data_IF_102842484020
#
_entry.id   IF_102842484020
#
_cell.length_a   1.000
_cell.length_b   1.000
_cell.length_c   1.000
_cell.angle_alpha   90.00
_cell.angle_beta   90.00
_cell.angle_gamma   90.00
#
_symmetry.space_group_name_H-M   'P 1'
#
loop_
_entity.id
_entity.type
_entity.pdbx_description
1 polymer ?
#
# COMPACT_ATOMS: atom_id res chain seq x y z
N UNK A 1 -19.93 34.18 -29.51
CA UNK A 1 -18.85 33.01 -29.72
C UNK A 1 -18.18 33.01 -28.21
N UNK A 2 -19.02 31.88 -27.51
CA UNK A 2 -18.79 31.01 -26.22
C UNK A 2 -17.53 31.46 -25.59
N UNK A 3 -17.31 32.26 -24.49
CA UNK A 3 -16.09 31.89 -23.91
C UNK A 3 -16.50 30.83 -22.92
N UNK A 4 -15.69 29.65 -23.39
CA UNK A 4 -15.74 28.24 -22.64
C UNK A 4 -14.77 28.47 -21.73
N UNK A 5 -15.13 29.44 -20.23
CA UNK A 5 -14.00 29.34 -19.15
C UNK A 5 -13.86 27.90 -18.63
N UNK A 6 -12.49 27.34 -18.84
CA UNK A 6 -11.64 26.55 -19.05
C UNK A 6 -11.66 26.23 -17.22
N UNK A 7 -12.91 26.42 -16.66
CA UNK A 7 -12.96 25.88 -15.39
C UNK A 7 -11.29 24.88 -14.76
N UNK A 8 -10.45 25.27 -14.24
CA UNK A 8 -9.34 24.52 -13.80
C UNK A 8 -9.82 22.78 -13.02
N UNK A 9 -9.42 22.42 -13.52
CA UNK A 9 -10.55 21.11 -12.53
C UNK A 9 -10.13 20.83 -11.27
N UNK A 10 -9.63 21.67 -10.58
CA UNK A 10 -9.51 21.95 -9.23
C UNK A 10 -10.20 20.71 -7.87
N UNK A 11 -11.50 20.71 -8.93
CA UNK A 11 -12.83 20.08 -7.84
C UNK A 11 -11.90 18.62 -7.89
N UNK A 12 -11.94 17.70 -8.67
CA UNK A 12 -11.46 16.27 -8.26
C UNK A 12 -9.96 16.34 -7.78
N UNK A 13 -9.24 17.53 -8.09
CA UNK A 13 -8.07 17.25 -6.79
C UNK A 13 -8.26 17.43 -5.88
N UNK A 14 -9.09 18.67 -5.54
CA UNK A 14 -9.77 18.59 -3.98
C UNK A 14 -10.10 16.92 -3.33
N UNK A 15 -10.98 16.69 -4.48
CA UNK A 15 -11.93 15.12 -3.33
C UNK A 15 -10.59 13.82 -3.34
N UNK A 16 -10.00 14.28 -4.18
CA UNK A 16 -8.71 12.81 -4.51
C UNK A 16 -7.81 13.38 -3.08
N UNK A 17 -7.77 14.30 -2.99
CA UNK A 17 -6.47 15.24 -1.33
C UNK A 17 -7.50 14.88 -0.73
N UNK A 18 -8.95 14.86 -0.47
CA UNK A 18 -9.71 14.32 0.66
C UNK A 18 -9.92 13.06 0.57
N UNK A 19 -9.79 12.10 -0.08
CA UNK A 19 -9.56 10.81 0.28
C UNK A 19 -8.33 10.49 0.86
N UNK A 20 -7.25 10.53 0.20
CA UNK A 20 -6.11 10.48 1.64
C UNK A 20 -6.31 11.39 2.68
N UNK A 21 -6.63 12.26 3.30
CA UNK A 21 -6.98 13.00 4.37
C UNK A 21 -7.90 11.83 5.25
N UNK A 22 -8.72 11.44 4.66
CA UNK A 22 -9.70 10.20 5.22
C UNK A 22 -8.82 9.38 5.52
N UNK A 23 -8.61 8.98 5.05
CA UNK A 23 -7.63 7.31 4.80
C UNK A 23 -6.25 7.56 6.11
N UNK A 24 -5.81 8.92 5.76
CA UNK A 24 -5.05 8.95 6.86
C UNK A 24 -5.15 9.06 8.16
N UNK A 25 -6.01 9.81 8.51
CA UNK A 25 -6.60 9.62 9.88
C UNK A 25 -7.13 8.18 10.63
N UNK A 26 -7.42 7.09 10.03
CA UNK A 26 -7.54 5.95 10.17
C UNK A 26 -6.43 5.30 10.38
N UNK A 27 -4.99 5.38 9.43
CA UNK A 27 -4.12 5.05 9.53
C UNK A 27 -3.19 4.36 10.52
N UNK A 28 -2.90 5.70 11.01
CA UNK A 28 -2.25 5.82 12.44
C UNK A 28 -2.33 4.08 13.50
N UNK A 29 -3.67 4.31 13.62
CA UNK A 29 -4.03 3.21 14.70
C UNK A 29 -3.85 2.20 14.07
N UNK A 30 -4.21 1.82 12.42
CA UNK A 30 -3.59 0.96 11.80
C UNK A 30 -2.53 0.22 12.00
N UNK A 31 -1.41 1.22 11.68
CA UNK A 31 -0.17 0.79 11.88
C UNK A 31 0.15 0.72 13.11
N UNK A 32 -0.30 1.15 14.00
CA UNK A 32 0.12 0.85 15.35
C UNK A 32 -0.20 -0.40 15.95
N UNK A 33 -1.63 -0.48 15.91
CA UNK A 33 -1.90 -1.68 16.13
C UNK A 33 -2.18 -3.02 15.31
N UNK A 34 -2.17 -2.66 14.16
CA UNK A 34 -2.17 -4.64 13.54
C UNK A 34 -0.47 -4.63 12.75
N UNK A 35 -0.10 -3.74 12.53
CA UNK A 35 1.66 -3.91 11.39
C UNK A 35 2.37 -3.67 12.51
N UNK A 36 2.82 -2.60 13.15
CA UNK A 36 4.06 -2.40 13.91
C UNK A 36 4.64 -3.84 14.81
N UNK A 37 3.40 -4.63 15.29
CA UNK A 37 3.71 -5.94 16.53
C UNK A 37 4.22 -6.95 15.92
N UNK A 38 4.33 -6.86 14.42
CA UNK A 38 4.24 -7.70 13.83
C UNK A 38 5.59 -7.70 13.02
N UNK A 39 6.44 -6.88 13.01
CA UNK A 39 7.65 -6.08 12.45
C UNK A 39 8.86 -6.34 13.40
N UNK A 40 9.80 -6.25 12.61
CA UNK A 40 11.43 -5.65 14.21
C UNK A 40 12.05 -5.70 12.99
N UNK A 41 13.46 -4.64 13.39
CA UNK A 41 14.00 -4.31 12.52
C UNK A 41 14.07 -3.06 11.65
N UNK A 42 14.59 -3.04 10.85
CA UNK A 42 14.33 -2.07 9.95
C UNK A 42 13.17 -1.75 9.52
N UNK A 43 12.05 -3.12 9.17
CA UNK A 43 10.95 -2.96 9.00
C UNK A 43 9.95 -2.30 9.65
N UNK A 44 10.22 -2.42 11.20
CA UNK A 44 9.67 -1.57 12.10
C UNK A 44 9.84 -0.47 12.29
N UNK A 45 11.15 0.05 12.21
CA UNK A 45 11.80 1.04 11.89
C UNK A 45 11.20 2.44 11.00
N UNK A 46 11.13 1.66 9.53
CA UNK A 46 10.29 2.08 9.02
C UNK A 46 8.82 2.29 8.66
N UNK A 47 7.95 1.87 9.12
CA UNK A 47 6.46 2.28 9.42
C UNK A 47 6.54 3.21 10.81
N UNK A 48 7.75 3.12 11.64
CA UNK A 48 7.63 3.83 12.68
C UNK A 48 8.02 5.30 12.62
N UNK A 49 8.67 5.15 11.22
CA UNK A 49 8.74 6.45 10.84
C UNK A 49 7.66 7.09 9.93
N UNK A 50 6.70 6.31 8.75
CA UNK A 50 5.37 6.09 8.90
C UNK A 50 4.80 7.23 9.49
N UNK A 51 4.79 6.53 10.77
CA UNK A 51 3.96 6.94 12.01
C UNK A 51 3.83 8.43 12.03
N UNK A 52 5.28 8.52 12.09
CA UNK A 52 5.54 10.51 12.89
C UNK A 52 5.05 10.97 11.62
N UNK A 53 5.34 10.84 10.23
CA UNK A 53 5.23 11.41 9.03
C UNK A 53 3.30 11.63 8.35
N UNK A 54 2.90 10.93 9.25
CA UNK A 54 1.10 10.85 9.28
C UNK A 54 0.72 11.74 10.64
N UNK A 55 1.30 11.37 11.58
CA UNK A 55 0.97 12.52 13.06
C UNK A 55 1.01 13.97 12.61
N UNK A 56 2.37 14.38 11.78
CA UNK A 56 2.73 15.79 11.68
C UNK A 56 1.98 16.78 10.70
N UNK A 57 1.09 15.91 9.90
CA UNK A 57 0.14 16.68 9.21
C UNK A 57 0.57 17.47 8.01
N UNK A 58 2.01 18.34 7.65
CA UNK A 58 2.43 19.01 6.47
C UNK A 58 3.43 17.83 6.10
N UNK A 59 3.51 16.90 5.90
CA UNK A 59 4.32 16.26 5.22
C UNK A 59 3.75 16.63 3.76
N UNK A 60 4.92 16.60 2.72
CA UNK A 60 4.47 16.36 1.25
C UNK A 60 3.93 15.25 0.97
N UNK A 61 2.72 14.69 -0.16
CA UNK A 61 2.49 13.84 -0.23
C UNK A 61 2.97 12.86 -1.51
N UNK A 62 4.25 13.85 -2.23
CA UNK A 62 5.79 12.86 -2.25
C UNK A 62 6.48 12.39 -1.28
N UNK A 63 6.74 12.47 -0.06
CA UNK A 63 7.14 11.85 0.38
C UNK A 63 6.55 11.07 1.54
N UNK A 64 5.15 11.29 1.58
CA UNK A 64 4.14 9.83 1.99
C UNK A 64 4.05 8.99 0.72
N UNK A 65 4.05 9.33 0.00
CA UNK A 65 3.79 7.98 -1.40
C UNK A 65 5.53 7.39 -1.38
N UNK A 66 6.74 7.69 -1.10
CA UNK A 66 8.17 7.23 -1.09
C UNK A 66 7.95 6.47 0.49
N UNK A 67 7.30 7.01 1.35
CA UNK A 67 7.83 6.05 2.61
C UNK A 67 6.53 4.86 2.36
N UNK A 68 5.05 5.13 2.11
CA UNK A 68 4.42 3.95 1.92
C UNK A 68 4.95 3.11 0.85
N UNK A 69 5.80 2.91 0.02
CA UNK A 69 6.20 2.27 -0.83
C UNK A 69 7.12 1.21 0.07
N UNK A 70 7.72 1.59 0.45
CA UNK A 70 9.04 1.36 1.29
C UNK A 70 8.42 0.59 2.36
N UNK A 71 7.55 0.85 2.82
CA UNK A 71 6.73 0.20 4.10
C UNK A 71 6.36 -0.76 3.78
N UNK A 72 5.06 -1.14 2.11
CA UNK A 72 4.77 -2.23 1.91
C UNK A 72 5.67 -2.99 0.72
N UNK A 73 6.78 -2.77 0.86
CA UNK A 73 7.73 -3.72 0.30
C UNK A 73 8.38 -4.60 1.95
N UNK A 74 8.02 -3.36 2.78
CA UNK A 74 8.87 -4.36 4.10
C UNK A 74 7.98 -5.12 4.56
N UNK A 75 6.74 -4.75 4.76
CA UNK A 75 5.70 -5.16 4.93
C UNK A 75 5.55 -7.25 3.99
N UNK A 76 5.30 -6.88 3.00
CA UNK A 76 5.64 -8.13 2.17
C UNK A 76 6.77 -8.88 2.06
N UNK A 77 7.78 -8.20 2.11
CA UNK A 77 9.02 -9.18 2.62
C UNK A 77 9.01 -9.66 4.00
N UNK A 78 8.33 -9.17 5.16
CA UNK A 78 7.72 -10.07 6.77
C UNK A 78 6.88 -11.10 6.08
N UNK A 79 5.87 -10.43 5.08
CA UNK A 79 4.88 -12.10 5.12
C UNK A 79 5.67 -12.56 4.36
N UNK A 80 6.80 -12.81 3.85
CA UNK A 80 7.52 -13.66 2.90
C UNK A 80 8.52 -14.57 4.07
N UNK A 81 8.81 -14.00 4.55
CA UNK A 81 9.88 -14.57 5.78
C UNK A 81 8.88 -15.50 6.51
N UNK A 82 8.05 -15.47 6.74
CA UNK A 82 6.61 -16.07 7.77
C UNK A 82 6.24 -16.79 6.70
N UNK A 83 6.25 -16.96 5.87
CA UNK A 83 5.88 -18.37 4.82
C UNK A 83 6.66 -19.25 4.70
N UNK A 84 6.31 -20.18 4.60
CA UNK A 84 6.48 -21.62 4.39
C UNK A 84 6.11 -22.26 3.73
N UNK A 85 7.16 -23.45 3.01
CA UNK A 85 6.36 -24.35 2.11
C UNK A 85 6.65 -25.88 2.71
N UNK A 86 5.33 -26.10 3.07
CA UNK A 86 4.98 -27.65 4.03
C UNK A 86 4.96 -28.39 2.74
N UNK A 87 5.26 -29.76 2.84
CA UNK A 87 5.22 -31.00 1.98
C UNK A 87 3.58 -31.74 2.55
N UNK A 88 2.80 -31.64 1.65
CA UNK A 88 1.58 -32.31 2.21
C UNK A 88 1.36 -33.84 1.44
N UNK A 89 1.46 -34.98 2.15
CA UNK A 89 0.91 -36.49 1.04
C UNK A 89 0.18 -36.20 0.28
N UNK A 90 -0.01 -36.74 -0.95
CA UNK A 90 -1.41 -36.84 -1.24
C UNK A 90 -1.97 -38.21 -1.07
N UNK A 91 -3.12 -38.05 -1.01
CA UNK A 91 -4.13 -39.20 -0.86
C UNK A 91 -3.50 -40.45 -1.58
N UNK A 92 -3.46 -41.41 -1.51
CA UNK A 92 -2.85 -42.32 -1.96
C UNK A 92 -4.04 -42.93 -3.32
N UNK A 93 -5.65 -42.66 -2.89
CA UNK A 93 -6.38 -42.84 -4.10
C UNK A 93 -6.63 -41.85 -4.97
N UNK A 94 -5.75 -40.61 -5.32
CA UNK A 94 -5.51 -39.74 -5.83
C UNK A 94 -4.22 -40.15 -6.92
N UNK A 95 -2.95 -40.97 -6.14
CA UNK A 95 -1.91 -41.20 -7.31
C UNK A 95 -2.50 -42.26 -8.37
N UNK A 96 -1.39 -41.71 -9.71
CA UNK A 96 -1.44 -42.36 -10.60
C UNK A 96 -0.43 -42.67 -10.70
N UNK A 97 0.33 -44.10 -11.08
CA UNK A 97 1.28 -44.56 -11.71
C UNK A 97 2.83 -44.29 -10.59
N UNK A 98 2.38 -43.88 -9.54
CA UNK A 98 3.36 -44.00 -8.18
C UNK A 98 2.60 -44.18 -7.40
N UNK A 99 3.48 -44.36 -5.90
CA UNK A 99 2.95 -45.34 -4.39
C UNK A 99 3.50 -43.85 -3.60
N UNK A 100 4.14 -43.02 -3.45
CA UNK A 100 3.92 -41.38 -3.34
C UNK A 100 4.00 -40.67 -4.45
N UNK A 101 3.41 -39.58 -3.47
CA UNK A 101 3.76 -38.11 -4.19
C UNK A 101 3.23 -37.42 -3.13
N UNK A 102 4.23 -35.71 -3.43
CA UNK A 102 3.74 -34.95 -2.04
C UNK A 102 3.07 -33.44 -3.03
N UNK A 103 2.43 -32.72 -2.33
CA UNK A 103 1.76 -31.56 -2.74
C UNK A 103 2.15 -30.27 -2.25
N UNK A 104 2.84 -29.35 -2.88
CA UNK A 104 3.50 -28.29 -1.98
C UNK A 104 1.83 -26.93 -1.22
N UNK A 105 2.39 -26.99 -0.36
CA UNK A 105 1.55 -25.90 0.64
C UNK A 105 2.08 -24.91 1.32
N UNK A 106 1.82 -23.94 0.87
CA UNK A 106 2.23 -22.28 1.40
C UNK A 106 1.16 -21.94 2.75
N UNK A 107 2.21 -22.42 3.78
CA UNK A 107 1.45 -22.04 5.33
C UNK A 107 2.39 -20.87 6.08
N UNK A 108 1.53 -20.05 6.36
CA UNK A 108 2.05 -18.63 6.89
C UNK A 108 1.86 -18.54 8.37
N UNK A 109 3.04 -17.95 8.90
CA UNK A 109 3.41 -17.86 10.31
C UNK A 109 2.03 -16.95 10.97
N UNK A 110 1.48 -17.03 12.43
CA UNK A 110 0.30 -16.31 12.89
C UNK A 110 0.76 -14.79 12.00
N UNK A 111 2.01 -14.24 12.24
CA UNK A 111 2.53 -13.08 12.56
C UNK A 111 2.12 -12.78 10.94
N UNK A 112 2.70 -13.74 9.72
CA UNK A 112 2.30 -13.47 8.09
C UNK A 112 1.42 -13.11 7.94
N UNK A 113 -0.04 -14.01 8.76
CA UNK A 113 -1.09 -13.79 8.29
C UNK A 113 -1.52 -12.70 8.79
N UNK A 114 -1.51 -11.70 9.95
CA UNK A 114 -1.98 -10.97 10.67
C UNK A 114 -1.40 -9.55 9.59
N UNK A 115 -0.13 -9.52 9.50
CA UNK A 115 0.42 -8.68 8.38
C UNK A 115 -0.52 -8.61 6.67
N UNK A 116 -0.44 -10.20 6.66
CA UNK A 116 -1.29 -9.72 5.34
C UNK A 116 -2.87 -9.16 5.40
N UNK A 117 -3.30 -9.71 6.31
CA UNK A 117 -5.02 -8.87 6.61
C UNK A 117 -4.78 -7.47 6.75
N UNK A 118 -3.37 -6.84 7.05
CA UNK A 118 -3.58 -5.76 7.59
C UNK A 118 -3.04 -4.54 6.32
N UNK A 119 -2.32 -5.74 5.10
CA UNK A 119 -2.04 -5.07 3.85
C UNK A 119 -3.14 -4.01 3.28
N UNK A 120 -4.05 -4.55 3.25
CA UNK A 120 -5.43 -4.15 1.86
C UNK A 120 -5.67 -2.26 2.74
N UNK A 121 -5.48 -2.10 3.85
CA UNK A 121 -5.49 -0.70 4.28
C UNK A 121 -4.58 0.21 3.18
N UNK A 122 -2.97 -0.07 3.86
CA UNK A 122 -2.09 0.21 3.90
C UNK A 122 -1.98 0.83 2.10
N UNK A 123 -2.13 -0.59 1.25
CA UNK A 123 -2.56 -0.31 -0.62
C UNK A 123 -3.24 0.41 -0.51
N UNK A 124 -4.28 0.65 0.23
CA UNK A 124 -5.50 1.75 -0.40
C UNK A 124 -5.04 3.15 -0.41
N UNK A 125 -4.56 3.39 0.88
CA UNK A 125 -3.76 4.60 1.25
C UNK A 125 -2.65 5.25 0.13
N UNK A 126 -1.59 4.31 -0.53
CA UNK A 126 -0.87 3.94 -1.38
C UNK A 126 -1.63 4.04 -2.83
N UNK A 127 -2.47 3.87 -2.96
CA UNK A 127 -3.01 4.07 -4.19
C UNK A 127 -3.77 5.55 -4.35
N UNK A 128 -4.35 6.25 -3.10
CA UNK A 128 -5.15 7.09 -2.76
C UNK A 128 -4.10 8.20 -3.07
N UNK A 129 -2.76 8.00 -2.94
CA UNK A 129 -1.56 8.86 -2.64
C UNK A 129 -0.88 9.39 -3.88
N UNK A 130 -0.96 8.07 -4.36
CA UNK A 130 0.12 8.04 -5.93
C UNK A 130 -1.63 8.71 -6.56
N UNK A 131 -2.83 8.17 -6.74
CA UNK A 131 -3.62 8.89 -7.76
C UNK A 131 -3.45 10.35 -7.90
N UNK A 132 -3.34 10.86 -6.36
CA UNK A 132 -3.73 12.36 -6.20
C UNK A 132 -2.73 13.12 -6.60
N UNK A 133 -1.26 12.35 -6.52
CA UNK A 133 -0.27 12.94 -7.17
C UNK A 133 -0.31 12.73 -8.89
N UNK A 134 -0.76 11.88 -9.05
CA UNK A 134 -0.46 11.93 -10.65
C UNK A 134 -1.73 12.63 -11.25
N UNK A 135 -2.53 12.83 -10.96
CA UNK A 135 -3.87 13.94 -11.26
C UNK A 135 -3.21 15.16 -11.31
N UNK A 136 -2.48 15.53 -9.84
CA UNK A 136 -1.64 17.16 -9.46
C UNK A 136 -0.59 17.34 -10.71
N UNK A 137 0.28 16.41 -11.14
CA UNK A 137 1.06 16.51 -12.20
C UNK A 137 0.48 16.84 -13.90
N UNK A 138 -0.85 15.96 -14.01
CA UNK A 138 -1.41 15.86 -14.94
C UNK A 138 -1.87 17.46 -15.47
N UNK A 139 -2.37 17.68 -14.12
CA UNK A 139 -3.02 19.89 -13.86
C UNK A 139 -2.00 20.23 -14.36
N UNK A 140 -0.82 20.36 -14.30
CA UNK A 140 0.60 21.17 -13.40
C UNK A 140 1.16 20.69 -15.30
N UNK A 141 0.66 20.22 -16.08
CA UNK A 141 1.35 19.73 -17.46
C UNK A 141 0.47 20.26 -17.94
N UNK A 142 -0.93 20.06 -18.14
CA UNK A 142 -2.37 20.93 -18.72
C UNK A 142 -1.86 22.22 -18.79
N UNK A 143 -1.73 22.98 -17.40
CA UNK A 143 -1.58 23.92 -17.37
C UNK A 143 -0.45 24.72 -18.28
N UNK A 144 0.73 23.89 -18.22
CA UNK A 144 1.74 24.51 -18.69
C UNK A 144 1.90 24.08 -20.18
N UNK A 145 1.13 23.54 -21.02
CA UNK A 145 0.61 23.41 -22.53
C UNK A 145 0.11 24.33 -22.77
N UNK A 146 -1.10 25.54 -22.14
CA UNK A 146 -1.79 26.33 -22.32
C UNK A 146 -0.90 27.72 -22.27
N UNK A 147 0.34 27.43 -22.14
CA UNK A 147 0.94 28.87 -21.19
C UNK A 147 1.91 28.88 -22.45
N UNK A 148 2.14 27.79 -23.07
CA UNK A 148 3.55 27.97 -24.19
C UNK A 148 2.62 28.56 -25.53
N UNK A 149 3.25 29.84 -26.68
CA UNK A 149 3.24 30.30 -26.85
C UNK A 149 4.43 30.15 -28.28
#
# INVERSE_FOLDING_TARGET
MSAAGSRLPIGPLIDKMLAVVELRRSMSDHLSLRVLPHLDGAAHDGVAALLVLLRNGDAIMADLACCLDNVMADVRAAISAGTREERVEIDPRRLVGCTEAHDKRRVRSPAAEALHDALPLLERLARATHEALDYAEAVRISQAMMTVD
#
